data_IF_407899049656
#
_entry.id   IF_407899049656
#
_cell.length_a   1.000
_cell.length_b   1.000
_cell.length_c   1.000
_cell.angle_alpha   90.00
_cell.angle_beta   90.00
_cell.angle_gamma   90.00
#
_symmetry.space_group_name_H-M   'P 1'
#
loop_
_entity.id
_entity.type
_entity.pdbx_description
1 polymer ?
#
# COMPACT_ATOMS: atom_id res chain seq x y z
N UNK A 1 -2.22 -24.36 20.79
CA UNK A 1 -0.79 -23.97 19.91
C UNK A 1 -0.02 -22.98 20.98
N UNK A 2 -0.79 -22.21 21.17
CA UNK A 2 -0.97 -20.67 21.73
C UNK A 2 -0.02 -20.86 23.43
N UNK A 3 -0.49 -22.39 23.90
CA UNK A 3 -0.11 -22.43 25.60
C UNK A 3 0.99 -23.25 25.17
N UNK A 4 1.45 -23.98 23.81
CA UNK A 4 2.64 -24.85 24.08
C UNK A 4 3.44 -23.76 23.88
N UNK A 5 3.45 -22.24 23.04
CA UNK A 5 4.47 -21.42 22.63
C UNK A 5 5.37 -20.97 23.74
N UNK A 6 4.22 -20.33 24.72
CA UNK A 6 4.34 -20.30 26.55
C UNK A 6 5.10 -20.55 27.03
N UNK A 7 5.51 -22.65 26.92
CA UNK A 7 5.98 -22.83 27.61
C UNK A 7 7.70 -23.12 26.59
N UNK A 8 7.91 -22.42 25.83
CA UNK A 8 9.34 -22.35 24.68
C UNK A 8 9.65 -20.67 25.01
N UNK A 9 8.95 -20.13 26.27
CA UNK A 9 9.21 -18.50 26.16
C UNK A 9 9.25 -18.01 24.32
N UNK A 10 8.37 -18.45 23.62
CA UNK A 10 8.31 -17.49 22.58
C UNK A 10 6.96 -16.93 22.53
N UNK A 11 7.17 -15.43 22.45
CA UNK A 11 5.94 -14.41 22.24
C UNK A 11 5.47 -14.59 20.65
N UNK A 12 4.31 -14.98 20.55
CA UNK A 12 3.46 -14.35 19.48
C UNK A 12 2.04 -13.61 19.28
N UNK A 13 2.06 -12.93 17.68
CA UNK A 13 1.12 -12.34 18.09
C UNK A 13 0.58 -12.53 16.22
N UNK A 14 -0.59 -12.67 16.01
CA UNK A 14 -0.75 -12.93 14.97
C UNK A 14 -2.48 -12.12 14.17
N UNK A 15 -2.01 -11.21 13.11
CA UNK A 15 -2.26 -10.24 12.28
C UNK A 15 -2.90 -10.84 11.26
N UNK A 16 -4.55 -10.29 10.91
CA UNK A 16 -5.15 -10.58 9.33
C UNK A 16 -4.04 -9.52 8.20
N UNK A 17 -5.05 -9.65 7.07
CA UNK A 17 -4.21 -9.01 6.02
C UNK A 17 -4.11 -7.64 6.17
N UNK A 18 -5.46 -6.73 7.04
CA UNK A 18 -5.68 -5.09 7.63
C UNK A 18 -4.21 -4.94 8.98
N UNK A 19 -3.72 -5.81 8.98
CA UNK A 19 -2.37 -5.65 10.48
C UNK A 19 -3.47 -5.48 11.58
N UNK A 20 -4.88 -5.78 11.37
CA UNK A 20 -5.64 -6.34 12.95
C UNK A 20 -5.12 -7.54 13.97
N UNK A 21 -5.03 -7.21 15.19
CA UNK A 21 -4.76 -8.34 15.72
C UNK A 21 -5.78 -9.49 15.76
N UNK A 22 -5.51 -10.32 15.36
CA UNK A 22 -6.01 -11.82 15.57
C UNK A 22 -6.42 -12.64 17.03
N UNK A 23 -4.65 -12.99 17.11
CA UNK A 23 -4.48 -13.89 18.33
C UNK A 23 -3.27 -13.67 18.46
N UNK A 24 -2.88 -13.80 20.32
CA UNK A 24 -1.56 -13.30 20.82
C UNK A 24 -1.64 -14.84 22.05
N UNK A 25 -0.27 -14.89 22.43
CA UNK A 25 -0.15 -15.92 23.85
C UNK A 25 -0.16 -14.98 25.31
N UNK A 26 0.20 -15.60 25.97
CA UNK A 26 0.73 -14.79 27.37
C UNK A 26 1.63 -13.82 27.39
N UNK A 27 2.95 -14.74 26.93
CA UNK A 27 4.23 -14.32 26.88
C UNK A 27 4.31 -13.35 25.80
N UNK A 28 3.36 -13.08 24.83
CA UNK A 28 3.32 -11.62 24.53
C UNK A 28 3.44 -10.76 25.09
N UNK A 29 1.82 -10.88 26.22
CA UNK A 29 1.80 -9.71 27.14
C UNK A 29 2.76 -9.41 28.13
N UNK A 30 3.77 -10.49 28.66
CA UNK A 30 5.15 -10.53 28.95
C UNK A 30 5.94 -9.62 28.78
N UNK A 31 6.32 -10.13 27.26
CA UNK A 31 7.18 -9.83 26.48
C UNK A 31 6.74 -7.82 26.37
N UNK A 32 5.34 -7.50 26.64
CA UNK A 32 5.23 -6.10 25.70
C UNK A 32 4.09 -5.42 27.01
N UNK A 33 4.48 -5.56 28.07
CA UNK A 33 3.11 -5.28 29.41
C UNK A 33 2.48 -4.34 28.93
N UNK A 34 2.73 -3.02 28.19
CA UNK A 34 2.18 -1.94 27.69
C UNK A 34 1.15 -2.40 27.06
N UNK A 35 0.87 -3.58 26.27
CA UNK A 35 -0.43 -3.89 25.86
C UNK A 35 -1.25 -5.01 26.68
N UNK A 36 -0.94 -5.21 27.84
CA UNK A 36 -2.01 -6.22 29.22
C UNK A 36 -3.21 -5.29 29.35
N UNK A 37 -4.09 -5.81 29.62
CA UNK A 37 -5.41 -5.14 29.95
C UNK A 37 -6.09 -4.40 28.08
N UNK A 38 -5.28 -3.74 27.31
CA UNK A 38 -5.62 -2.94 26.10
C UNK A 38 -5.75 -3.75 24.52
N UNK A 39 -4.84 -4.55 24.28
CA UNK A 39 -5.18 -5.87 23.26
C UNK A 39 -6.20 -6.84 23.10
N UNK A 40 -6.69 -6.25 21.99
CA UNK A 40 -7.93 -7.13 22.05
C UNK A 40 -8.49 -7.26 20.41
N UNK A 41 -9.25 -8.30 19.85
CA UNK A 41 -9.25 -8.91 18.64
C UNK A 41 -9.37 -7.94 18.01
N UNK A 42 -9.55 -7.53 16.89
CA UNK A 42 -9.71 -6.88 15.83
C UNK A 42 -9.15 -5.04 15.75
N UNK A 43 -8.07 -5.36 16.68
CA UNK A 43 -6.94 -4.04 16.74
C UNK A 43 -6.27 -3.61 15.64
N UNK A 44 -6.42 -2.98 15.51
CA UNK A 44 -5.24 -2.15 14.56
C UNK A 44 -3.56 -2.48 15.22
N UNK A 45 -2.28 -2.35 14.07
CA UNK A 45 -1.48 -3.15 14.42
C UNK A 45 -0.67 -1.35 14.83
N UNK A 46 -1.22 -0.57 14.53
CA UNK A 46 -0.81 1.39 14.65
C UNK A 46 -0.85 1.73 15.95
N UNK A 47 -2.21 1.12 16.48
CA UNK A 47 -2.70 1.20 17.79
C UNK A 47 -1.56 0.54 19.25
N UNK A 48 -1.17 -0.66 18.44
CA UNK A 48 0.02 -1.57 19.50
C UNK A 48 1.24 -0.39 19.22
N UNK A 49 1.40 -0.02 18.11
CA UNK A 49 2.88 1.08 17.84
C UNK A 49 3.10 2.21 18.37
N UNK A 50 1.30 2.34 18.90
CA UNK A 50 1.34 4.41 19.51
C UNK A 50 1.93 3.48 20.98
N UNK A 51 0.83 2.78 21.91
CA UNK A 51 1.14 2.84 23.39
C UNK A 51 2.74 1.90 23.42
N UNK A 52 3.66 1.36 22.39
CA UNK A 52 5.04 1.18 22.12
C UNK A 52 6.17 2.72 22.23
N UNK A 53 5.20 3.31 21.66
CA UNK A 53 5.95 4.26 21.43
C UNK A 53 6.17 5.46 22.37
N UNK A 54 4.80 5.46 23.02
CA UNK A 54 4.31 6.76 24.17
C UNK A 54 5.24 6.26 25.33
N UNK A 55 5.47 5.17 25.69
CA UNK A 55 6.32 4.65 26.86
C UNK A 55 7.68 4.99 26.46
N UNK A 56 8.47 5.32 25.58
CA UNK A 56 9.62 5.69 24.91
C UNK A 56 10.09 6.51 24.23
N UNK A 57 9.00 7.45 23.35
CA UNK A 57 9.44 8.29 23.05
C UNK A 57 10.09 10.13 23.94
N UNK A 58 11.01 10.51 23.88
CA UNK A 58 10.88 11.63 24.85
C UNK A 58 9.88 12.88 24.72
N UNK A 59 9.70 13.87 25.48
CA UNK A 59 8.60 15.38 25.21
C UNK A 59 8.97 15.91 24.07
N UNK A 60 10.27 15.88 23.52
CA UNK A 60 10.63 16.74 22.15
C UNK A 60 10.08 15.88 20.76
N UNK A 61 10.17 14.07 21.23
CA UNK A 61 9.49 13.35 19.95
C UNK A 61 8.22 13.20 20.20
N UNK A 62 7.53 13.58 20.96
CA UNK A 62 6.09 13.12 21.42
C UNK A 62 5.41 13.57 19.96
N UNK A 63 5.57 14.90 19.61
CA UNK A 63 4.85 15.49 18.46
C UNK A 63 4.80 14.83 16.81
N UNK A 64 5.98 14.13 17.18
CA UNK A 64 6.48 13.15 15.26
C UNK A 64 5.71 11.51 15.66
N UNK A 65 5.26 11.20 16.84
CA UNK A 65 4.49 10.07 17.16
C UNK A 65 3.81 9.74 15.93
N UNK A 66 2.99 9.92 15.38
CA UNK A 66 2.46 9.40 13.87
C UNK A 66 3.32 9.08 12.85
N UNK A 67 4.26 9.83 13.08
CA UNK A 67 5.66 9.76 12.07
C UNK A 67 5.52 8.02 12.52
N UNK A 68 6.69 8.11 13.54
CA UNK A 68 7.10 6.48 13.78
C UNK A 68 5.76 5.24 13.64
N UNK A 69 4.71 5.68 14.00
CA UNK A 69 3.61 5.02 13.61
C UNK A 69 3.69 3.90 12.24
N UNK A 70 3.73 5.26 11.30
CA UNK A 70 3.69 4.81 9.93
C UNK A 70 5.01 4.00 9.56
N UNK A 71 5.95 4.70 9.92
CA UNK A 71 7.23 3.79 9.69
C UNK A 71 7.13 2.20 10.08
N UNK A 72 6.54 1.99 11.86
CA UNK A 72 6.68 0.67 12.32
C UNK A 72 5.50 -0.37 11.13
N UNK A 73 4.57 0.20 10.75
CA UNK A 73 3.77 -0.48 10.47
C UNK A 73 4.32 -0.61 8.44
N UNK A 74 5.05 0.18 8.20
CA UNK A 74 5.56 -0.40 6.87
C UNK A 74 6.42 -1.35 7.21
N UNK A 75 7.63 -1.40 8.16
CA UNK A 75 8.53 -2.08 8.38
C UNK A 75 7.73 -3.74 8.86
N UNK A 76 6.52 -3.18 9.72
CA UNK A 76 5.35 -4.74 9.72
C UNK A 76 5.30 -5.19 8.19
N UNK A 77 5.16 -4.27 7.49
CA UNK A 77 4.33 -5.11 6.17
C UNK A 77 5.73 -5.85 5.44
N UNK A 78 6.62 -5.17 5.71
CA UNK A 78 7.82 -5.70 4.49
C UNK A 78 9.11 -6.52 5.22
N UNK A 79 8.88 -6.80 6.57
CA UNK A 79 9.86 -7.38 7.06
C UNK A 79 9.83 -8.97 6.58
N UNK A 80 11.10 -9.17 5.80
CA UNK A 80 10.76 -10.77 5.27
C UNK A 80 12.26 -11.42 6.43
N UNK A 81 13.18 -10.77 6.59
CA UNK A 81 14.14 -11.16 7.80
C UNK A 81 13.95 -10.89 9.31
N UNK A 82 14.28 -12.19 10.21
CA UNK A 82 14.45 -11.79 11.93
C UNK A 82 15.39 -11.10 11.96
N UNK A 83 15.39 -9.64 12.34
CA UNK A 83 16.33 -8.94 13.46
C UNK A 83 15.91 -8.60 15.07
N UNK A 84 17.12 -8.21 15.59
CA UNK A 84 17.01 -8.12 17.26
C UNK A 84 17.18 -6.58 17.51
N UNK A 85 16.28 -6.77 18.50
CA UNK A 85 16.43 -4.94 19.21
C UNK A 85 16.19 -4.94 20.73
N UNK A 86 16.63 -4.56 21.66
CA UNK A 86 16.91 -4.08 22.99
C UNK A 86 15.37 -3.58 23.41
N UNK A 87 14.86 -4.54 24.41
CA UNK A 87 13.61 -4.53 24.65
C UNK A 87 13.98 -4.19 26.56
N UNK A 88 13.28 -3.00 27.16
CA UNK A 88 14.15 -3.14 28.29
C UNK A 88 15.07 -3.71 28.94
N UNK A 89 15.41 -4.67 29.80
CA UNK A 89 16.92 -5.29 30.09
C UNK A 89 17.04 -6.43 29.68
N UNK A 90 16.63 -6.50 28.55
CA UNK A 90 16.78 -8.13 27.52
C UNK A 90 16.85 -7.75 26.00
N UNK A 91 17.30 -8.44 25.39
CA UNK A 91 17.37 -8.32 23.87
C UNK A 91 16.60 -9.55 23.18
N UNK A 92 15.42 -8.97 22.45
CA UNK A 92 14.96 -9.65 22.11
C UNK A 92 14.70 -9.78 19.99
N UNK A 93 14.79 -10.65 19.62
CA UNK A 93 14.67 -11.34 18.10
C UNK A 93 13.27 -11.67 18.21
N UNK A 94 13.10 -10.65 16.95
CA UNK A 94 11.46 -10.93 16.14
C UNK A 94 11.96 -11.60 14.89
N UNK A 95 11.15 -12.69 14.55
CA UNK A 95 10.55 -13.04 13.39
C UNK A 95 9.44 -12.56 12.74
N UNK A 96 9.22 -12.36 11.52
CA UNK A 96 8.00 -12.25 10.93
C UNK A 96 7.45 -12.90 9.45
N UNK A 97 6.48 -13.96 9.35
CA UNK A 97 6.22 -14.49 8.23
C UNK A 97 4.87 -14.24 8.00
N UNK A 98 4.87 -14.15 6.49
CA UNK A 98 3.41 -13.79 5.81
C UNK A 98 2.95 -15.37 5.91
N UNK A 99 1.37 -15.09 5.76
CA UNK A 99 0.53 -15.70 6.01
C UNK A 99 -0.34 -16.06 4.28
N UNK A 100 0.23 -15.58 3.33
CA UNK A 100 -0.26 -15.62 2.36
C UNK A 100 -1.24 -14.22 2.27
N UNK A 101 -2.75 -14.38 1.82
CA UNK A 101 -3.64 -13.66 1.53
C UNK A 101 -4.19 -12.69 2.83
N UNK A 102 -3.94 -14.67 4.23
CA UNK A 102 -4.79 -14.10 5.34
C UNK A 102 -4.10 -13.37 6.53
N UNK A 103 -2.95 -12.70 6.15
CA UNK A 103 -2.15 -11.77 7.17
C UNK A 103 -0.62 -12.19 7.29
N UNK A 104 -0.53 -12.23 8.98
CA UNK A 104 1.17 -12.54 9.34
C UNK A 104 1.51 -12.93 10.32
N UNK A 105 2.31 -13.83 11.13
CA UNK A 105 2.69 -14.59 12.46
C UNK A 105 4.02 -13.67 12.82
N UNK A 106 4.17 -12.83 14.15
CA UNK A 106 5.31 -12.16 14.43
C UNK A 106 6.09 -13.30 15.61
N UNK A 107 6.66 -13.24 15.68
CA UNK A 107 6.92 -14.07 16.96
C UNK A 107 8.45 -13.46 17.57
N UNK A 108 8.22 -13.50 18.57
CA UNK A 108 9.46 -12.54 19.35
C UNK A 108 10.10 -14.34 20.65
N UNK A 109 11.60 -14.13 20.84
CA UNK A 109 12.21 -14.85 21.78
C UNK A 109 13.35 -13.79 22.28
N UNK A 110 13.75 -14.13 23.75
CA UNK A 110 14.62 -13.67 24.35
C UNK A 110 16.06 -14.01 24.11
N UNK A 111 17.02 -13.23 23.39
CA UNK A 111 18.49 -14.15 22.86
C UNK A 111 19.63 -13.67 24.05
N UNK A 112 19.39 -12.66 24.55
CA UNK A 112 20.69 -12.17 25.80
C UNK A 112 20.16 -11.25 27.05
N UNK A 113 20.33 -11.11 28.20
CA UNK A 113 19.99 -10.25 28.92
C UNK A 113 20.99 -8.89 28.22
N UNK A 114 20.38 -8.05 28.51
CA UNK A 114 21.78 -6.44 28.73
C UNK A 114 22.69 -6.76 29.75
N UNK A 115 24.01 -6.48 29.71
CA UNK A 115 24.96 -6.15 30.29
C UNK A 115 24.63 -4.88 31.48
N UNK A 116 23.69 -5.26 32.38
CA UNK A 116 23.86 -4.43 33.22
C UNK A 116 24.10 -3.82 34.52
N UNK A 117 25.46 -3.07 34.14
CA UNK A 117 26.45 -2.75 35.09
C UNK A 117 27.66 -2.38 34.89
N UNK A 118 27.93 -1.09 33.93
CA UNK A 118 29.03 -0.27 33.52
C UNK A 118 29.01 0.87 34.11
N UNK A 119 27.50 1.57 33.81
CA UNK A 119 27.12 3.21 34.27
C UNK A 119 28.23 3.64 35.08
N UNK A 120 28.95 2.85 36.05
CA UNK A 120 30.08 3.95 37.06
C UNK A 120 31.62 3.15 36.99
N UNK A 121 31.97 3.36 35.89
CA UNK A 121 33.91 3.72 35.51
C UNK A 121 33.86 3.92 34.48
N UNK A 122 34.04 5.32 33.91
CA UNK A 122 35.09 5.55 32.88
C UNK A 122 35.09 6.95 33.25
N UNK A 123 36.42 7.00 33.46
CA UNK A 123 37.37 8.46 33.43
C UNK A 123 37.68 8.55 32.14
N UNK A 124 37.54 9.84 31.43
CA UNK A 124 37.66 9.35 29.85
C UNK A 124 38.96 9.11 29.06
N UNK A 125 40.02 9.00 30.03
CA UNK A 125 41.32 9.63 29.72
C UNK A 125 42.75 7.98 29.29
N UNK A 126 42.14 7.00 29.67
CA UNK A 126 43.15 5.85 29.63
C UNK A 126 42.13 4.49 29.33
N UNK A 127 41.75 4.33 28.26
CA UNK A 127 41.31 3.18 27.55
C UNK A 127 41.68 2.92 26.42
N UNK A 128 43.05 2.51 25.70
CA UNK A 128 42.97 2.51 24.24
C UNK A 128 42.16 1.85 23.74
N UNK A 129 41.64 2.19 22.33
CA UNK A 129 41.21 1.75 21.70
C UNK A 129 40.92 0.45 21.42
N UNK A 130 40.59 -0.87 21.21
CA UNK A 130 40.84 -2.17 20.97
C UNK A 130 41.68 -2.37 19.62
N UNK A 131 43.03 -2.68 19.64
CA UNK A 131 43.76 -1.83 18.18
C UNK A 131 43.76 -2.99 17.46
N UNK A 132 42.99 -4.17 16.89
CA UNK A 132 43.70 -5.24 15.84
C UNK A 132 42.20 -5.90 15.95
N UNK A 133 41.84 -5.67 14.62
CA UNK A 133 40.96 -6.93 13.75
C UNK A 133 42.10 -7.29 13.28
N UNK A 134 42.05 -8.62 13.75
CA UNK A 134 43.14 -10.02 13.47
C UNK A 134 43.32 -9.29 11.89
N UNK A 135 44.41 -9.58 11.57
CA UNK A 135 44.61 -9.34 9.84
C UNK A 135 44.04 -10.05 8.73
N UNK A 136 43.67 -11.28 9.44
CA UNK A 136 42.85 -12.28 8.50
C UNK A 136 41.44 -11.90 8.48
N UNK A 137 40.90 -11.39 9.48
CA UNK A 137 39.36 -11.34 9.39
C UNK A 137 39.02 -9.57 8.96
N UNK A 138 40.36 -8.93 8.82
CA UNK A 138 40.66 -7.27 8.53
C UNK A 138 40.28 -7.73 6.42
N UNK A 139 41.43 -8.78 6.19
CA UNK A 139 41.17 -9.26 4.86
C UNK A 139 39.50 -9.85 4.42
N UNK A 140 38.93 -10.51 5.29
CA UNK A 140 38.03 -11.16 4.59
C UNK A 140 36.60 -10.19 4.52
N UNK A 141 36.51 -9.20 5.72
CA UNK A 141 36.11 -7.88 5.98
C UNK A 141 36.06 -7.09 4.43
N UNK A 142 37.76 -7.43 4.28
CA UNK A 142 37.58 -5.85 2.92
C UNK A 142 36.85 -6.35 1.46
N UNK A 143 36.93 -8.30 1.90
CA UNK A 143 36.42 -8.61 0.34
C UNK A 143 34.78 -8.81 0.03
N UNK A 144 34.19 -7.98 1.05
CA UNK A 144 32.65 -8.06 1.16
C UNK A 144 32.40 -6.91 0.29
N UNK A 145 31.11 -7.40 -0.75
CA UNK A 145 30.45 -6.62 -1.44
C UNK A 145 29.48 -5.64 -0.76
N UNK A 146 29.37 -6.01 0.40
CA UNK A 146 29.06 -4.54 1.26
C UNK A 146 29.53 -4.07 1.78
N UNK A 147 29.31 -2.18 2.23
CA UNK A 147 29.84 -1.47 3.44
C UNK A 147 29.90 -2.10 4.16
N UNK A 148 30.84 -2.49 5.01
CA UNK A 148 31.17 -2.86 6.33
C UNK A 148 31.80 -1.31 7.13
N UNK A 149 31.22 -0.99 8.40
CA UNK A 149 31.56 0.35 9.25
C UNK A 149 31.65 -0.65 10.65
N UNK A 150 32.75 -0.72 11.37
CA UNK A 150 32.58 -1.31 13.03
C UNK A 150 32.85 0.29 13.54
N UNK A 151 32.15 0.53 14.33
CA UNK A 151 31.86 1.19 15.19
C UNK A 151 32.01 0.37 17.14
N UNK A 152 32.79 1.44 18.26
CA UNK A 152 33.06 1.01 19.00
C UNK A 152 31.29 0.85 20.56
N UNK A 153 31.52 0.57 21.11
CA UNK A 153 30.50 0.64 22.65
C UNK A 153 29.76 2.29 22.79
N UNK A 154 29.88 3.37 22.17
CA UNK A 154 29.41 4.40 22.43
C UNK A 154 29.22 4.72 20.74
N UNK A 155 28.91 3.99 19.64
CA UNK A 155 28.82 4.01 18.17
C UNK A 155 29.53 4.98 17.31
N UNK A 156 31.10 5.09 17.67
CA UNK A 156 32.15 5.70 17.02
C UNK A 156 32.93 4.68 16.28
N UNK A 157 33.28 5.58 15.24
CA UNK A 157 33.23 4.75 13.69
C UNK A 157 35.01 4.09 13.99
N UNK A 158 35.28 2.95 14.16
CA UNK A 158 36.47 2.42 13.98
C UNK A 158 37.19 1.74 12.97
N UNK A 159 36.82 1.42 12.24
CA UNK A 159 36.80 0.90 10.81
C UNK A 159 35.99 0.59 9.71
N UNK A 160 36.34 1.04 8.55
CA UNK A 160 36.08 0.39 7.20
C UNK A 160 35.89 -0.11 6.58
N UNK A 161 35.37 -0.60 5.62
CA UNK A 161 36.16 -1.49 4.30
C UNK A 161 35.91 -0.34 3.06
N UNK A 162 36.63 -0.74 1.99
CA UNK A 162 36.64 0.08 0.63
C UNK A 162 35.35 0.57 0.45
N UNK A 163 34.37 -0.49 0.20
CA UNK A 163 33.19 -0.42 -0.21
C UNK A 163 32.39 0.75 0.61
N UNK A 164 32.55 0.51 1.82
CA UNK A 164 31.69 1.51 2.67
C UNK A 164 32.11 3.09 2.44
N UNK A 165 33.77 3.18 2.21
CA UNK A 165 34.34 4.59 1.50
C UNK A 165 33.72 4.90 0.69
N UNK A 166 33.94 3.72 -0.62
CA UNK A 166 33.30 4.44 -1.59
C UNK A 166 31.64 5.04 -1.52
N UNK A 167 30.65 3.90 -0.96
CA UNK A 167 29.36 4.60 -0.86
C UNK A 167 29.18 5.90 -0.49
N UNK A 168 30.03 6.53 0.60
CA UNK A 168 29.92 7.73 1.36
C UNK A 168 30.99 8.73 0.70
N UNK A 169 31.67 8.05 -0.35
CA UNK A 169 32.31 9.46 -0.94
C UNK A 169 33.77 9.97 0.33
N UNK A 170 34.13 9.06 0.94
CA UNK A 170 34.81 9.19 2.02
C UNK A 170 36.71 8.74 0.80
N UNK A 171 37.46 9.74 1.70
CA UNK A 171 38.76 9.49 0.54
C UNK A 171 39.99 8.39 1.54
N UNK A 172 39.32 7.92 2.24
CA UNK A 172 40.17 7.40 3.52
C UNK A 172 39.70 6.76 4.70
N UNK A 173 40.28 5.81 5.31
CA UNK A 173 39.82 5.76 6.50
C UNK A 173 40.73 6.36 7.94
N UNK A 174 41.16 6.94 7.57
CA UNK A 174 41.68 8.48 8.12
C UNK A 174 40.00 9.26 8.63
N UNK A 175 39.58 9.30 7.80
CA UNK A 175 38.03 10.06 7.59
C UNK A 175 37.06 9.84 8.70
N UNK A 176 37.54 8.53 9.36
CA UNK A 176 36.84 8.06 10.73
C UNK A 176 36.61 8.60 11.52
N UNK A 177 37.92 9.48 12.11
CA UNK A 177 38.48 9.27 13.17
C UNK A 177 37.79 10.13 13.92
N UNK A 178 37.10 9.44 15.55
CA UNK A 178 36.37 9.71 16.06
C UNK A 178 34.86 10.49 15.89
N UNK A 179 34.48 9.85 14.73
CA UNK A 179 33.25 10.46 14.11
C UNK A 179 32.27 9.64 14.29
N UNK A 180 31.19 9.74 15.03
CA UNK A 180 29.95 8.77 14.45
C UNK A 180 29.43 8.57 13.06
N UNK A 181 28.45 7.46 13.16
CA UNK A 181 27.95 7.29 11.32
C UNK A 181 26.86 8.36 11.32
N UNK A 182 26.21 9.32 12.08
CA UNK A 182 25.48 10.73 11.57
C UNK A 182 26.40 11.71 11.04
N UNK A 183 27.43 11.83 11.59
CA UNK A 183 28.09 12.77 11.17
C UNK A 183 28.91 12.76 9.40
N UNK A 184 29.49 10.87 9.84
CA UNK A 184 30.01 10.74 8.72
C UNK A 184 28.66 10.67 7.28
N UNK A 185 27.64 10.33 7.55
CA UNK A 185 26.42 10.50 6.85
C UNK A 185 26.25 12.18 6.41
N UNK A 186 26.32 12.92 7.52
CA UNK A 186 25.89 14.06 7.33
C UNK A 186 27.34 15.19 6.14
N UNK A 187 28.26 14.29 6.04
CA UNK A 187 29.05 14.55 5.70
C UNK A 187 29.18 14.45 3.72
N UNK A 188 28.62 13.00 3.72
CA UNK A 188 27.79 12.74 2.59
C UNK A 188 27.73 13.67 1.58
N UNK A 189 26.45 13.90 2.40
CA UNK A 189 25.41 15.32 1.68
C UNK A 189 26.29 16.99 2.11
N UNK A 190 27.37 17.13 1.63
CA UNK A 190 28.21 18.33 2.67
C UNK A 190 28.03 19.14 1.09
N UNK A 191 28.06 19.03 -0.05
CA UNK A 191 27.83 19.20 -1.19
C UNK A 191 26.45 19.53 -2.00
N UNK A 192 25.57 18.64 -1.59
CA UNK A 192 24.08 18.57 -2.20
C UNK A 192 23.36 19.67 -1.19
N UNK A 193 22.58 20.23 -2.44
CA UNK A 193 21.02 20.51 -1.82
C UNK A 193 20.15 19.91 -1.04
N UNK A 194 20.49 20.46 0.87
CA UNK A 194 19.25 19.43 1.56
C UNK A 194 18.12 19.06 1.14
N UNK A 195 17.35 17.46 0.63
CA UNK A 195 16.46 17.45 0.16
C UNK A 195 15.11 16.98 1.45
N UNK A 196 13.80 16.46 0.85
CA UNK A 196 13.12 16.10 2.06
C UNK A 196 13.58 14.52 2.48
N UNK A 197 13.85 13.79 1.46
CA UNK A 197 14.50 12.47 1.75
C UNK A 197 15.58 12.44 2.51
N UNK A 198 16.66 13.62 2.95
CA UNK A 198 17.54 13.87 3.38
C UNK A 198 17.20 13.97 4.75
N UNK A 199 16.48 14.71 4.99
CA UNK A 199 15.97 15.38 6.27
C UNK A 199 15.43 13.91 6.88
N UNK A 200 14.25 13.50 5.81
CA UNK A 200 14.09 11.92 6.84
C UNK A 200 15.09 11.02 7.15
N UNK A 201 15.89 10.86 6.61
CA UNK A 201 17.09 9.68 6.39
C UNK A 201 17.66 10.21 7.81
N UNK A 202 17.84 11.64 7.81
CA UNK A 202 18.79 12.00 9.16
C UNK A 202 18.60 11.84 10.20
N UNK A 203 16.55 11.70 10.72
CA UNK A 203 15.80 11.53 11.28
C UNK A 203 16.25 9.94 11.99
N UNK A 204 15.96 9.29 10.54
CA UNK A 204 16.18 8.11 11.01
C UNK A 204 17.06 7.66 11.64
N UNK A 205 18.35 8.19 11.38
CA UNK A 205 19.54 7.56 11.74
C UNK A 205 19.85 7.97 13.04
N UNK A 206 19.52 9.05 13.70
CA UNK A 206 19.67 9.48 14.38
C UNK A 206 18.63 8.64 16.17
N UNK A 207 17.31 7.70 15.70
CA UNK A 207 16.83 6.90 15.99
C UNK A 207 17.57 5.94 16.14
N UNK A 208 18.13 5.18 15.05
CA UNK A 208 18.65 4.42 14.78
C UNK A 208 20.18 4.15 16.02
N UNK A 209 20.39 5.03 16.19
CA UNK A 209 21.79 5.62 16.83
C UNK A 209 20.49 5.69 18.54
N UNK A 210 20.14 5.31 18.80
CA UNK A 210 19.05 4.82 19.87
C UNK A 210 18.22 3.87 20.53
N UNK A 211 18.12 3.24 19.25
CA UNK A 211 16.77 1.85 19.40
C UNK A 211 17.80 0.97 18.21
N UNK A 212 18.78 0.26 18.66
CA UNK A 212 18.96 -0.73 17.87
C UNK A 212 18.36 -1.83 17.33
N UNK A 213 19.34 -2.06 16.18
CA UNK A 213 18.84 -3.62 15.52
C UNK A 213 18.16 -4.25 14.09
N UNK A 214 16.65 -3.29 14.31
CA UNK A 214 16.41 -3.24 13.17
C UNK A 214 16.93 -2.65 11.82
N UNK A 215 16.78 -2.83 10.42
CA UNK A 215 17.41 -2.77 9.52
C UNK A 215 16.23 -1.58 8.87
N UNK A 216 17.05 -0.43 8.33
CA UNK A 216 16.94 0.94 7.68
C UNK A 216 17.46 1.09 6.18
N UNK A 217 16.24 2.10 5.25
CA UNK A 217 16.78 2.49 4.37
C UNK A 217 17.55 4.31 4.60
N UNK A 218 18.53 4.30 4.12
CA UNK A 218 18.48 6.12 4.08
C UNK A 218 19.29 6.17 2.77
N UNK A 219 18.75 7.67 2.39
CA UNK A 219 18.89 8.42 1.03
C UNK A 219 20.50 8.42 1.06
N UNK A 220 21.08 8.90 -0.20
CA UNK A 220 21.93 9.14 -0.78
C UNK A 220 22.16 9.97 -1.67
N UNK A 221 23.43 10.77 -1.89
CA UNK A 221 23.27 12.00 -2.82
C UNK A 221 22.97 10.98 -4.34
N UNK A 222 22.83 11.89 -5.14
CA UNK A 222 22.31 11.91 -6.79
C UNK A 222 21.65 10.11 -6.80
N UNK A 223 20.45 10.38 -6.08
CA UNK A 223 19.28 9.30 -5.73
C UNK A 223 19.46 8.27 -5.78
N UNK A 224 20.37 7.89 -4.65
CA UNK A 224 20.96 6.73 -4.32
C UNK A 224 20.36 6.59 -2.75
N UNK A 225 20.24 4.82 -2.50
CA UNK A 225 19.72 4.74 -1.49
C UNK A 225 20.46 3.04 -0.70
N UNK A 226 20.82 3.39 0.39
CA UNK A 226 21.50 2.56 1.00
C UNK A 226 20.83 1.65 2.28
N UNK A 227 20.51 0.48 2.27
CA UNK A 227 20.15 -0.10 3.44
C UNK A 227 21.47 -0.27 4.63
N UNK A 228 20.65 0.37 6.27
CA UNK A 228 21.81 -0.12 6.74
C UNK A 228 21.08 -1.72 7.84
N UNK A 229 22.21 -2.62 8.21
CA UNK A 229 21.60 -3.42 8.85
C UNK A 229 22.99 -3.80 10.23
N UNK A 230 22.37 -3.33 11.27
CA UNK A 230 23.43 -3.69 12.64
C UNK A 230 23.14 -5.38 12.66
N UNK A 231 25.05 -5.55 12.51
CA UNK A 231 25.61 -6.83 12.77
C UNK A 231 26.17 -6.94 14.37
N UNK A 232 25.70 -6.82 15.47
CA UNK A 232 26.32 -7.55 16.80
C UNK A 232 26.94 -9.07 16.85
N UNK A 233 28.04 -9.01 17.03
CA UNK A 233 28.54 -9.94 17.28
C UNK A 233 28.17 -10.56 18.51
N UNK A 234 27.93 -12.00 19.12
CA UNK A 234 27.99 -13.02 20.24
C UNK A 234 29.01 -13.19 21.01
N UNK A 235 30.11 -12.42 20.67
CA UNK A 235 31.68 -12.37 21.14
C UNK A 235 32.70 -11.42 21.03
N UNK A 236 32.08 -10.37 20.54
CA UNK A 236 32.95 -9.37 19.99
C UNK A 236 32.85 -8.50 21.30
N UNK A 237 34.60 -8.02 21.65
CA UNK A 237 34.67 -7.50 22.70
C UNK A 237 34.53 -5.74 22.45
N UNK A 238 32.89 -5.62 22.73
CA UNK A 238 32.09 -4.17 22.85
C UNK A 238 32.32 -4.07 21.23
N UNK A 239 32.51 -4.24 20.18
CA UNK A 239 32.68 -3.68 18.76
C UNK A 239 31.58 -4.16 18.32
N UNK A 240 30.53 -3.35 17.28
CA UNK A 240 29.35 -3.79 16.37
C UNK A 240 29.99 -3.36 15.28
N UNK A 241 29.30 -3.86 13.88
CA UNK A 241 29.35 -3.62 12.87
C UNK A 241 28.12 -3.26 12.29
N UNK A 242 27.95 -2.66 11.32
CA UNK A 242 27.18 -1.88 10.79
C UNK A 242 27.59 -2.35 8.97
N UNK A 243 26.20 -3.18 8.52
CA UNK A 243 26.11 -3.85 7.07
C UNK A 243 25.59 -2.71 6.00
N UNK A 244 25.98 -1.93 4.87
CA UNK A 244 25.54 -0.93 4.32
C UNK A 244 25.29 -1.45 2.58
N UNK A 245 23.96 -1.80 2.37
CA UNK A 245 23.67 -2.37 0.92
C UNK A 245 23.40 -1.39 0.29
N UNK A 246 23.63 -1.20 -0.83
CA UNK A 246 23.47 -0.37 -1.70
C UNK A 246 22.23 -1.24 -2.46
N UNK A 247 20.73 -0.75 -2.32
CA UNK A 247 20.21 -0.89 -2.61
C UNK A 247 18.97 -0.10 -3.93
N UNK A 248 19.77 0.47 -4.90
CA UNK A 248 19.41 1.63 -5.63
C UNK A 248 18.62 1.08 -7.11
N UNK A 249 19.24 -0.21 -7.44
CA UNK A 249 19.01 -1.10 -8.13
C UNK A 249 17.31 -1.34 -8.26
N UNK A 250 17.68 -2.07 -6.83
CA UNK A 250 16.30 -2.87 -6.68
C UNK A 250 15.20 -2.34 -6.15
N UNK A 251 15.74 -0.79 -5.59
CA UNK A 251 14.10 0.12 -5.57
C UNK A 251 13.65 0.70 -6.60
N UNK A 252 14.61 1.23 -7.98
CA UNK A 252 14.08 1.50 -8.69
C UNK A 252 13.34 0.55 -9.64
N UNK A 253 13.78 -0.86 -9.88
CA UNK A 253 12.82 -1.84 -10.33
C UNK A 253 12.22 -1.94 -9.93
N UNK A 254 11.82 -2.40 -8.72
CA UNK A 254 10.51 -2.63 -7.51
C UNK A 254 9.48 -1.07 -7.61
N UNK A 255 9.76 0.43 -8.15
CA UNK A 255 9.05 1.19 -8.57
C UNK A 255 8.77 0.99 -9.81
N UNK A 256 9.48 0.40 -10.65
CA UNK A 256 9.20 0.32 -12.48
C UNK A 256 8.08 -0.56 -12.35
N UNK A 257 8.13 -1.80 -11.85
CA UNK A 257 7.41 -3.17 -11.59
C UNK A 257 5.83 -2.53 -11.13
N UNK A 258 5.85 -1.81 -10.31
CA UNK A 258 4.59 -1.22 -9.61
C UNK A 258 4.12 -0.13 -10.87
N UNK A 259 4.49 0.87 -10.66
CA UNK A 259 3.91 1.72 -12.38
C UNK A 259 3.58 1.19 -12.80
N UNK A 260 4.47 0.00 -14.04
CA UNK A 260 3.77 -1.00 -15.28
C UNK A 260 2.62 -1.71 -14.78
N UNK A 261 2.12 -2.26 -13.31
CA UNK A 261 1.60 -2.97 -12.93
C UNK A 261 -0.32 -1.95 -13.08
N UNK A 262 0.38 -0.91 -11.81
CA UNK A 262 -0.77 0.28 -11.64
C UNK A 262 -1.39 0.12 -13.21
N UNK A 263 -0.48 0.51 -14.32
CA UNK A 263 -0.57 0.72 -15.61
C UNK A 263 -1.32 -0.64 -16.62
N UNK A 264 -1.08 -1.61 -15.95
CA UNK A 264 -1.70 -2.33 -16.72
C UNK A 264 -3.34 -2.56 -16.51
N UNK A 265 -2.98 -2.67 -14.95
CA UNK A 265 -4.80 -2.30 -13.94
C UNK A 265 -5.61 -1.06 -14.90
N UNK A 266 -4.32 -0.16 -14.72
CA UNK A 266 -5.74 0.71 -15.79
C UNK A 266 -6.04 0.67 -16.82
N UNK A 267 -5.22 -0.06 -18.32
CA UNK A 267 -6.33 -0.58 -18.87
C UNK A 267 -6.47 -2.01 -18.89
N UNK A 268 -6.60 -2.43 -18.05
CA UNK A 268 -7.79 -3.60 -17.51
C UNK A 268 -9.13 -3.52 -17.02
N UNK A 269 -9.55 -2.14 -16.82
CA UNK A 269 -10.63 -1.63 -16.05
C UNK A 269 -11.58 -1.16 -16.74
N UNK A 270 -10.55 -0.24 -18.03
CA UNK A 270 -11.39 0.89 -19.33
C UNK A 270 -11.79 -0.15 -20.65
N UNK A 271 -12.66 0.17 -21.30
CA UNK A 271 -12.69 0.27 -22.77
C UNK A 271 -12.65 0.62 -23.41
N UNK A 272 -11.42 0.24 -24.40
CA UNK A 272 -10.73 0.53 -25.42
C UNK A 272 -11.13 1.81 -26.15
N UNK A 273 -12.57 1.30 -26.96
CA UNK A 273 -13.35 2.05 -27.61
C UNK A 273 -13.57 3.48 -26.82
N UNK A 274 -14.03 3.73 -26.04
CA UNK A 274 -15.02 4.29 -25.33
C UNK A 274 -14.38 5.37 -24.01
N UNK A 275 -13.15 4.73 -23.89
CA UNK A 275 -12.39 4.81 -22.48
C UNK A 275 -13.47 5.43 -21.11
N UNK A 276 -14.61 4.30 -20.89
CA UNK A 276 -15.55 3.93 -20.10
C UNK A 276 -14.79 3.29 -19.40
N UNK A 277 -15.28 2.61 -18.21
CA UNK A 277 -15.08 1.66 -17.58
C UNK A 277 -15.95 0.23 -18.68
N UNK A 278 -15.05 -0.56 -18.67
CA UNK A 278 -15.62 -1.90 -18.92
C UNK A 278 -16.11 -2.72 -18.07
N UNK A 279 -16.99 -3.72 -18.57
CA UNK A 279 -17.66 -5.09 -17.87
C UNK A 279 -17.20 -5.39 -16.81
N UNK A 280 -15.96 -5.78 -16.50
CA UNK A 280 -14.87 -6.45 -15.51
C UNK A 280 -14.61 -5.57 -14.16
N UNK A 281 -15.04 -3.78 -14.68
CA UNK A 281 -14.63 -2.80 -13.35
C UNK A 281 -16.26 -2.64 -13.31
N UNK A 282 -17.35 -2.60 -13.93
CA UNK A 282 -18.42 -3.11 -13.80
C UNK A 282 -19.07 -3.82 -12.60
N UNK A 283 -18.85 -5.10 -12.68
CA UNK A 283 -19.12 -6.15 -12.30
C UNK A 283 -18.31 -6.05 -10.61
N UNK A 284 -16.88 -5.35 -10.25
CA UNK A 284 -16.40 -5.52 -9.64
C UNK A 284 -17.14 -4.01 -8.92
N UNK A 285 -17.54 -3.32 -8.92
CA UNK A 285 -17.89 -2.23 -8.57
C UNK A 285 -19.31 -2.04 -8.22
N UNK A 286 -19.99 -3.00 -8.99
CA UNK A 286 -21.70 -3.47 -8.52
C UNK A 286 -21.35 -4.52 -7.09
N UNK A 287 -20.57 -5.43 -6.86
CA UNK A 287 -20.36 -5.93 -6.14
C UNK A 287 -20.01 -5.08 -5.16
N UNK A 288 -19.13 -4.57 -4.62
CA UNK A 288 -18.97 -3.33 -4.03
C UNK A 288 -19.95 -2.44 -3.30
N UNK A 289 -20.62 -1.96 -4.02
CA UNK A 289 -21.53 -1.38 -3.84
C UNK A 289 -23.22 -1.98 -3.35
N UNK A 290 -22.95 -2.82 -3.80
CA UNK A 290 -24.39 -3.55 -3.46
C UNK A 290 -24.16 -3.93 -1.74
N UNK A 291 -22.86 -4.35 -1.56
CA UNK A 291 -22.19 -4.60 -0.43
C UNK A 291 -22.84 -3.88 0.76
N UNK A 292 -22.21 -2.17 0.16
CA UNK A 292 -22.48 -0.78 0.68
C UNK A 292 -23.53 -0.50 0.94
N UNK A 293 -24.73 -0.63 0.21
CA UNK A 293 -26.30 -0.25 -0.25
C UNK A 293 -27.13 -1.30 0.74
N UNK A 294 -26.62 -2.59 0.83
CA UNK A 294 -27.24 -3.50 2.35
C UNK A 294 -26.48 -3.34 3.31
N UNK A 295 -25.79 -2.72 3.62
CA UNK A 295 -25.18 -2.12 4.99
C UNK A 295 -25.90 -0.73 5.38
N UNK A 296 -26.05 0.34 4.26
CA UNK A 296 -26.61 1.20 4.75
C UNK A 296 -28.29 1.64 4.34
N UNK A 297 -28.86 0.34 4.05
CA UNK A 297 -30.13 0.07 3.84
C UNK A 297 -30.70 1.65 2.65
N UNK A 298 -29.64 1.56 1.84
CA UNK A 298 -29.69 2.57 0.73
C UNK A 298 -30.28 1.76 -0.58
N UNK A 299 -30.96 2.87 -1.32
CA UNK A 299 -31.36 1.76 -2.83
C UNK A 299 -30.36 2.14 -3.65
N UNK A 300 -29.86 0.68 -4.65
CA UNK A 300 -28.75 0.69 -5.92
C UNK A 300 -30.05 0.39 -7.12
N UNK A 301 -29.74 1.19 -8.02
CA UNK A 301 -30.45 1.18 -8.99
C UNK A 301 -29.42 0.91 -10.04
N UNK A 302 -30.16 0.58 -11.44
CA UNK A 302 -29.50 0.29 -12.72
C UNK A 302 -30.09 0.16 -13.50
N UNK A 303 -29.18 1.26 -14.42
CA UNK A 303 -29.38 0.76 -16.14
C UNK A 303 -28.85 0.02 -16.98
N UNK A 304 -29.36 -0.47 -17.57
CA UNK A 304 -29.23 -1.29 -18.85
C UNK A 304 -29.64 -0.19 -20.65
N UNK A 305 -28.53 -0.07 -21.25
CA UNK A 305 -29.00 0.84 -22.56
C UNK A 305 -28.08 0.09 -23.36
N UNK A 306 -28.82 0.19 -24.72
CA UNK A 306 -28.36 -0.15 -25.72
C UNK A 306 -29.03 0.79 -27.36
N UNK A 307 -28.08 0.81 -27.83
CA UNK A 307 -28.22 1.52 -29.04
C UNK A 307 -29.50 0.80 -30.53
N UNK A 308 -30.58 1.52 -30.56
CA UNK A 308 -31.16 1.10 -31.24
C UNK A 308 -31.14 0.42 -32.78
N UNK A 309 -31.31 -0.54 -33.31
CA UNK A 309 -30.60 -0.63 -34.52
C UNK A 309 -29.62 -1.14 -35.06
N UNK A 310 -28.41 -1.00 -33.94
CA UNK A 310 -27.06 -0.69 -34.57
C UNK A 310 -26.38 -1.66 -35.18
N UNK A 311 -26.79 -3.08 -35.08
CA UNK A 311 -26.22 -3.69 -36.64
C UNK A 311 -26.64 -3.19 -37.79
N UNK A 312 -28.16 -2.73 -37.87
CA UNK A 312 -28.40 -1.99 -39.00
C UNK A 312 -27.42 -1.19 -39.41
N UNK A 313 -27.38 -0.24 -38.61
CA UNK A 313 -26.38 0.88 -38.81
C UNK A 313 -25.02 1.10 -39.42
N UNK A 314 -24.41 -0.11 -38.63
CA UNK A 314 -23.24 -0.57 -38.96
C UNK A 314 -23.19 -1.13 -40.24
N UNK A 315 -24.26 -1.94 -40.56
CA UNK A 315 -24.10 -2.31 -42.39
C UNK A 315 -24.95 -1.39 -43.26
N UNK A 316 -25.51 -0.27 -43.03
CA UNK A 316 -25.52 0.91 -43.70
C UNK A 316 -24.28 1.87 -43.79
N UNK A 317 -23.66 2.57 -43.04
CA UNK A 317 -22.83 3.39 -42.63
C UNK A 317 -21.32 2.81 -42.02
N UNK A 318 -21.05 2.02 -42.28
CA UNK A 318 -20.14 1.29 -41.89
C UNK A 318 -19.59 0.79 -40.24
N UNK A 319 -18.99 0.19 -39.99
CA UNK A 319 -18.65 0.52 -38.53
C UNK A 319 -17.62 1.56 -37.73
N UNK A 320 -16.89 2.73 -38.65
CA UNK A 320 -16.21 3.78 -38.17
C UNK A 320 -17.52 4.14 -37.98
N UNK A 321 -18.39 4.87 -38.17
CA UNK A 321 -19.61 5.66 -38.09
C UNK A 321 -20.61 5.00 -36.93
N UNK A 322 -20.63 3.88 -36.37
CA UNK A 322 -21.18 3.08 -35.35
C UNK A 322 -19.82 3.16 -33.85
N UNK A 323 -18.54 2.72 -34.43
CA UNK A 323 -17.67 3.72 -32.81
C UNK A 323 -18.15 4.74 -32.53
N UNK A 324 -17.85 6.29 -33.84
CA UNK A 324 -18.31 7.50 -33.02
C UNK A 324 -19.62 7.51 -32.89
N UNK A 325 -20.73 6.84 -33.06
CA UNK A 325 -21.77 6.51 -32.27
C UNK A 325 -21.63 6.10 -30.98
N UNK A 326 -20.87 5.32 -30.26
CA UNK A 326 -20.85 4.83 -29.63
C UNK A 326 -19.70 6.05 -28.44
N UNK A 327 -18.73 6.27 -29.33
CA UNK A 327 -17.97 7.11 -28.56
C UNK A 327 -18.49 8.47 -28.28
N UNK A 328 -19.58 8.83 -28.31
CA UNK A 328 -20.88 10.18 -28.39
C UNK A 328 -21.76 9.85 -27.60
N UNK A 329 -22.36 8.41 -27.36
CA UNK A 329 -22.91 7.70 -26.40
C UNK A 329 -22.57 8.14 -25.02
N UNK A 330 -20.92 7.17 -25.08
CA UNK A 330 -19.99 7.54 -24.15
C UNK A 330 -20.16 8.77 -23.18
N UNK A 331 -19.39 9.61 -24.26
CA UNK A 331 -19.14 11.04 -23.84
C UNK A 331 -20.64 11.48 -23.12
N UNK A 332 -21.84 11.36 -23.83
CA UNK A 332 -23.34 12.09 -22.99
C UNK A 332 -23.08 11.35 -21.41
N UNK A 333 -22.87 9.93 -21.82
CA UNK A 333 -22.99 9.43 -20.34
C UNK A 333 -22.16 10.07 -19.06
N UNK A 334 -20.48 10.08 -19.73
CA UNK A 334 -19.39 10.64 -18.65
C UNK A 334 -19.63 11.97 -18.36
N UNK A 335 -20.74 13.06 -19.26
CA UNK A 335 -20.90 14.53 -18.29
C UNK A 335 -22.03 14.38 -17.68
N UNK A 336 -23.08 13.69 -18.12
CA UNK A 336 -24.28 14.13 -17.47
C UNK A 336 -24.34 12.60 -16.03
N UNK A 337 -23.39 11.28 -15.73
CA UNK A 337 -23.41 10.80 -14.47
C UNK A 337 -21.81 11.35 -13.88
N UNK A 338 -22.11 12.49 -13.29
CA UNK A 338 -21.10 13.34 -12.63
C UNK A 338 -20.47 12.90 -10.95
N UNK A 339 -22.36 12.37 -10.33
CA UNK A 339 -22.05 12.19 -8.85
C UNK A 339 -21.19 10.97 -8.16
N UNK A 340 -20.88 10.96 -7.27
CA UNK A 340 -19.66 10.31 -6.88
C UNK A 340 -20.37 9.17 -6.43
N UNK A 341 -19.83 8.21 -6.59
CA UNK A 341 -19.89 6.16 -6.76
C UNK A 341 -20.70 6.05 -7.65
N UNK A 342 -21.56 6.92 -8.95
CA UNK A 342 -21.73 6.66 -10.01
C UNK A 342 -20.71 5.51 -10.81
N UNK A 343 -21.01 4.49 -11.49
CA UNK A 343 -20.57 4.45 -12.79
C UNK A 343 -20.66 4.39 -13.64
N UNK A 344 -20.20 4.43 -14.83
CA UNK A 344 -20.81 4.32 -16.61
C UNK A 344 -20.00 2.89 -16.99
N UNK A 345 -20.24 2.33 -17.61
CA UNK A 345 -19.51 1.23 -18.52
C UNK A 345 -20.47 1.24 -19.42
N UNK A 346 -19.26 0.76 -20.31
CA UNK A 346 -19.33 -0.05 -21.70
C UNK A 346 -19.84 -1.22 -21.35
N UNK A 347 -21.09 -2.48 -21.55
CA UNK A 347 -21.58 -3.68 -20.87
C UNK A 347 -20.73 -4.73 -21.83
N UNK A 348 -20.72 -4.22 -23.49
CA UNK A 348 -20.20 -5.36 -23.98
C UNK A 348 -21.07 -4.91 -25.91
N UNK A 349 -20.58 -4.95 -26.95
CA UNK A 349 -21.09 -4.29 -28.15
C UNK A 349 -21.28 -2.93 -28.06
N UNK A 350 -22.74 -3.33 -28.50
CA UNK A 350 -23.60 -1.56 -27.84
C UNK A 350 -24.28 -1.14 -26.68
N UNK A 351 -24.25 -2.53 -25.96
CA UNK A 351 -24.60 -2.30 -24.66
C UNK A 351 -23.94 -1.38 -23.52
N UNK A 352 -24.50 -0.55 -22.50
CA UNK A 352 -23.86 0.20 -22.02
C UNK A 352 -24.43 0.11 -20.27
N UNK A 353 -23.60 0.35 -19.60
CA UNK A 353 -24.57 0.05 -18.06
C UNK A 353 -24.11 1.12 -17.32
N UNK A 354 -25.17 1.62 -16.09
CA UNK A 354 -25.21 2.79 -15.30
C UNK A 354 -25.60 2.41 -13.66
N UNK A 355 -24.70 2.32 -12.96
CA UNK A 355 -24.42 2.09 -11.81
C UNK A 355 -24.79 3.48 -10.80
N UNK A 356 -26.04 3.30 -9.98
CA UNK A 356 -25.98 4.56 -9.53
C UNK A 356 -26.60 4.35 -7.94
N UNK A 357 -25.80 4.35 -6.99
CA UNK A 357 -25.71 4.17 -5.34
C UNK A 357 -26.85 5.20 -4.90
N UNK A 358 -27.73 4.80 -4.54
CA UNK A 358 -28.45 6.02 -3.47
C UNK A 358 -29.21 6.69 -4.41
N UNK A 359 -29.57 5.93 -5.07
CA UNK A 359 -30.73 6.30 -6.03
C UNK A 359 -32.01 5.44 -6.30
N UNK A 360 -33.35 6.05 -6.01
CA UNK A 360 -34.69 5.33 -6.09
C UNK A 360 -35.04 4.98 -7.43
N UNK A 361 -36.09 4.15 -7.61
CA UNK A 361 -36.76 4.01 -8.83
C UNK A 361 -36.81 5.42 -9.92
N UNK A 362 -37.52 5.68 -9.00
CA UNK A 362 -38.18 7.18 -9.89
C UNK A 362 -37.28 8.08 -10.32
N UNK A 363 -36.26 8.67 -9.33
CA UNK A 363 -35.20 9.61 -9.50
C UNK A 363 -34.37 8.26 -10.87
N UNK A 364 -33.89 7.33 -10.96
CA UNK A 364 -33.47 6.35 -11.50
C UNK A 364 -33.92 6.89 -13.59
N UNK A 365 -35.43 6.03 -12.91
CA UNK A 365 -36.26 6.12 -14.27
C UNK A 365 -36.22 8.01 -14.79
N UNK A 366 -35.70 9.17 -14.01
CA UNK A 366 -36.17 10.53 -14.74
C UNK A 366 -34.75 10.56 -15.39
N UNK A 367 -33.48 9.88 -14.80
CA UNK A 367 -32.03 10.32 -15.39
C UNK A 367 -31.72 9.19 -16.71
N UNK A 368 -33.09 8.24 -16.30
CA UNK A 368 -33.21 7.17 -17.85
C UNK A 368 -33.64 8.27 -19.03
N UNK A 369 -34.59 8.59 -19.07
CA UNK A 369 -35.70 9.60 -20.03
C UNK A 369 -35.03 10.73 -20.17
N UNK A 370 -34.29 11.56 -19.33
CA UNK A 370 -33.15 12.68 -19.74
C UNK A 370 -32.21 11.87 -20.85
N UNK A 371 -31.18 11.42 -20.43
CA UNK A 371 -30.08 10.10 -21.32
C UNK A 371 -30.82 10.13 -22.44
N UNK A 372 -32.14 9.41 -22.77
CA UNK A 372 -32.63 8.80 -23.60
C UNK A 372 -33.02 10.70 -24.35
N UNK A 373 -33.16 11.24 -24.10
CA UNK A 373 -33.84 12.23 -24.55
C UNK A 373 -32.65 13.10 -25.75
N UNK A 374 -31.27 13.11 -24.50
CA UNK A 374 -29.78 13.61 -25.15
C UNK A 374 -29.25 13.25 -26.54
N UNK A 375 -29.73 11.70 -26.05
CA UNK A 375 -29.29 10.63 -27.53
C UNK A 375 -30.08 10.55 -28.98
N UNK A 376 -31.39 11.10 -28.49
CA UNK A 376 -32.26 11.27 -29.59
C UNK A 376 -31.99 12.66 -30.19
N UNK A 377 -32.05 13.60 -29.30
CA UNK A 377 -31.30 15.14 -30.21
C UNK A 377 -30.06 15.24 -30.72
N UNK A 378 -29.10 13.97 -30.78
CA UNK A 378 -27.83 14.41 -30.88
C UNK A 378 -27.86 14.15 -32.79
N UNK A 379 -27.37 14.91 -33.10
CA UNK A 379 -26.94 14.81 -34.60
C UNK A 379 -25.46 14.45 -34.89
N UNK A 380 -25.29 13.13 -35.57
CA UNK A 380 -24.37 12.72 -36.22
C UNK A 380 -24.80 12.58 -38.13
N UNK A 381 -23.99 12.58 -38.69
CA UNK A 381 -23.98 12.80 -39.92
C UNK A 381 -22.38 13.93 -40.18
N UNK A 382 -22.40 13.62 -41.80
CA UNK A 382 -21.75 14.69 -42.98
C UNK A 382 -22.30 15.00 -44.26
N UNK A 383 -22.01 15.60 -44.87
CA UNK A 383 -22.31 15.99 -46.50
C UNK A 383 -22.91 15.05 -46.78
N UNK A 384 -22.05 14.14 -47.11
CA UNK A 384 -22.13 12.56 -48.05
C UNK A 384 -23.21 11.50 -46.96
N UNK A 385 -23.43 11.52 -45.80
CA UNK A 385 -24.49 10.56 -45.43
C UNK A 385 -25.91 11.57 -44.45
N UNK A 386 -26.04 12.50 -44.63
CA UNK A 386 -27.14 13.67 -44.14
C UNK A 386 -27.34 13.52 -42.38
N UNK A 387 -28.37 13.65 -41.48
CA UNK A 387 -28.70 13.62 -40.34
C UNK A 387 -29.53 11.88 -40.37
N UNK A 388 -28.47 11.46 -39.41
CA UNK A 388 -28.86 9.89 -38.91
C UNK A 388 -29.26 10.42 -37.73
N UNK A 389 -30.46 9.65 -37.32
CA UNK A 389 -31.27 9.86 -36.12
C UNK A 389 -30.38 8.61 -35.22
N UNK A 390 -30.02 8.97 -34.56
CA UNK A 390 -29.98 7.70 -33.03
C UNK A 390 -30.73 7.41 -31.75
N UNK A 391 -31.37 6.46 -31.72
CA UNK A 391 -32.06 6.12 -30.56
C UNK A 391 -31.34 5.04 -30.03
N UNK A 392 -31.62 5.22 -27.89
CA UNK A 392 -31.46 4.11 -27.72
C UNK A 392 -32.82 3.62 -26.71
N UNK A 393 -32.68 2.21 -26.21
CA UNK A 393 -33.72 1.98 -25.76
C UNK A 393 -33.08 1.63 -24.10
N UNK A 394 -33.49 2.34 -22.64
CA UNK A 394 -33.22 1.94 -21.51
C UNK A 394 -34.00 1.09 -20.34
N UNK A 395 -33.51 0.08 -19.63
CA UNK A 395 -34.09 -0.66 -18.99
C UNK A 395 -33.83 -0.14 -17.54
N UNK A 396 -34.27 0.52 -16.31
CA UNK A 396 -33.94 0.82 -15.44
C UNK A 396 -34.63 -0.38 -14.04
N UNK A 397 -33.83 -0.91 -13.41
CA UNK A 397 -34.14 -1.80 -11.89
C UNK A 397 -33.56 -1.01 -11.29
N UNK A 398 -34.32 -0.89 -9.54
CA UNK A 398 -33.82 -0.85 -8.30
C UNK A 398 -33.88 -1.79 -7.39
N UNK A 399 -32.66 -2.17 -6.44
CA UNK A 399 -32.86 -2.96 -5.18
C UNK A 399 -32.90 -1.90 -4.15
N UNK A 400 -34.06 -2.09 -3.34
CA UNK A 400 -34.82 -1.29 -2.43
C UNK A 400 -34.04 -2.22 -0.84
N UNK A 401 -34.51 -1.68 0.30
CA UNK A 401 -33.98 -3.02 1.40
C UNK A 401 -34.83 -3.89 1.68
N UNK A 402 -35.71 -4.41 1.04
CA UNK A 402 -36.30 -5.40 0.90
C UNK A 402 -35.99 -6.38 -0.16
N UNK A 403 -35.25 -6.04 -1.31
CA UNK A 403 -35.06 -6.89 -2.80
C UNK A 403 -33.48 -7.59 -2.45
N UNK A 404 -32.72 -6.21 -1.35
CA UNK A 404 -31.55 -6.69 -1.17
C UNK A 404 -30.78 -8.15 -1.30
N UNK A 405 -32.14 -8.87 -0.57
CA UNK A 405 -31.35 -10.15 -0.14
C UNK A 405 -31.54 -11.35 -1.54
N UNK A 406 -31.33 -11.02 -2.57
CA UNK A 406 -31.64 -12.01 -3.83
C UNK A 406 -30.34 -11.98 -4.47
N UNK A 407 -29.39 -11.07 -4.97
CA UNK A 407 -28.49 -11.30 -5.63
C UNK A 407 -27.77 -10.03 -6.71
N UNK A 408 -26.47 -9.30 -6.75
CA UNK A 408 -25.96 -8.56 -8.12
C UNK A 408 -26.90 -8.88 -9.11
N UNK A 409 -27.06 -10.34 -9.77
CA UNK A 409 -27.06 -10.84 -10.44
C UNK A 409 -28.57 -11.01 -11.21
N UNK A 410 -29.48 -10.86 -9.95
CA UNK A 410 -30.83 -10.98 -10.27
C UNK A 410 -31.46 -9.00 -10.62
N UNK A 411 -30.32 -8.06 -9.71
CA UNK A 411 -30.27 -6.92 -10.13
C UNK A 411 -30.49 -6.39 -12.17
N UNK A 412 -28.91 -7.38 -11.87
CA UNK A 412 -28.65 -7.67 -14.08
C UNK A 412 -29.97 -7.79 -14.83
N UNK A 413 -30.34 -9.19 -14.26
CA UNK A 413 -31.19 -9.98 -14.82
C UNK A 413 -33.04 -9.13 -14.95
N UNK A 414 -33.02 -7.94 -14.01
CA UNK A 414 -34.38 -7.26 -13.88
C UNK A 414 -34.32 -6.09 -14.83
N UNK A 415 -33.05 -5.71 -14.85
CA UNK A 415 -32.76 -4.35 -15.56
C UNK A 415 -32.53 -4.50 -17.32
N UNK A 416 -32.00 -5.66 -17.77
CA UNK A 416 -32.01 -6.58 -18.82
C UNK A 416 -33.54 -6.66 -18.93
N UNK A 417 -34.52 -7.70 -18.37
CA UNK A 417 -35.99 -7.62 -18.70
C UNK A 417 -36.74 -6.55 -19.00
N UNK A 418 -36.32 -5.18 -18.44
CA UNK A 418 -36.69 -4.00 -18.57
C UNK A 418 -36.51 -3.52 -19.53
N UNK A 419 -35.26 -3.69 -19.97
CA UNK A 419 -34.49 -3.22 -21.67
C UNK A 419 -34.65 -4.14 -22.56
N UNK A 420 -35.39 -5.12 -22.40
CA UNK A 420 -35.98 -6.24 -23.56
C UNK A 420 -37.13 -5.68 -23.80
N UNK A 421 -38.25 -5.12 -22.90
CA UNK A 421 -39.55 -4.77 -22.43
C UNK A 421 -39.51 -2.90 -23.89
N UNK A 422 -38.79 -2.56 -23.08
CA UNK A 422 -38.64 -0.94 -23.99
C UNK A 422 -38.01 -1.54 -25.42
N UNK A 423 -37.17 -2.24 -26.06
CA UNK A 423 -37.12 -2.60 -27.11
C UNK A 423 -38.32 -3.07 -27.84
N UNK A 424 -38.82 -4.25 -27.42
CA UNK A 424 -40.52 -4.93 -27.99
C UNK A 424 -41.75 -3.80 -27.72
N UNK A 425 -41.60 -2.97 -27.27
CA UNK A 425 -42.54 -1.83 -27.13
C UNK A 425 -42.32 -0.63 -28.22
N UNK A 426 -41.55 -0.75 -28.89
CA UNK A 426 -41.47 0.19 -29.63
C UNK A 426 -39.85 0.98 -30.12
N UNK A 427 -39.10 0.35 -29.21
CA UNK A 427 -37.42 1.24 -28.62
C UNK A 427 -37.97 2.80 -28.56
N UNK A 428 -36.73 3.28 -28.64
CA UNK A 428 -36.53 4.87 -28.09
C UNK A 428 -37.74 5.09 -27.36
N UNK A 429 -37.32 4.51 -25.77
CA UNK A 429 -38.21 4.56 -24.50
C UNK A 429 -37.45 3.55 -23.44
N UNK A 430 -37.85 4.45 -22.38
CA UNK A 430 -37.27 3.68 -20.84
C UNK A 430 -38.58 3.04 -20.61
N UNK A 431 -38.07 1.24 -19.75
CA UNK A 431 -38.98 0.71 -18.90
C UNK A 431 -38.01 0.55 -18.00
N UNK A 432 -39.30 0.38 -16.69
CA UNK A 432 -38.83 0.28 -15.38
C UNK A 432 -39.66 -1.17 -15.04
N UNK A 433 -38.47 -1.76 -13.88
CA UNK A 433 -39.11 -3.22 -13.38
C UNK A 433 -38.24 -2.82 -11.88
N UNK A 434 -39.73 -3.47 -11.23
CA UNK A 434 -39.20 -3.61 -9.63
C UNK A 434 -38.96 -5.17 -9.10
N UNK A 435 -38.10 -5.46 -8.54
CA UNK A 435 -37.78 -6.82 -7.88
C UNK A 435 -39.41 -7.23 -7.44
#
# INVERSE_FOLDING_TARGET
MAVALDQLEVAICIFDAEDKALVWNDTFLQFFPEHAGHVHVGEDYRDNLRRFYLQRLSAEELPQIDRYIEEGVLRHRNQLRAFEFDHHDYRVRVASLPLGAYGRVRLWRKTAPLLTGMQDRINPDTKPLPTQILPDTAMALESLADGILMVDEIGRSIWANHTFLELYGLPSTDALKLRDFAQLYTQAWQHEVPTAEYVASLGLLKEHQRFSGAPYVLALPNNRWVRVVELRGTQTNGSNFLSHVDVTESRQQQEALKQLTQHLESLAIKDALTGLANRRRFDEVLESEWQRAHRSKTPLSLLMLDVDHFKRLNDTHGHPFGDEVLKRLASILAHRIQRTGSLVARYGGEEFAVLLPDTDLPSAAKLAEFIRQQVENMSLGNENTGLVRITISIGVACASDTALTTSTTALVDLADRALYQAKRSGRNQVAAATP
#
